data_IF_760554332992
#
_entry.id   IF_760554332992
#
_cell.length_a   1.000
_cell.length_b   1.000
_cell.length_c   1.000
_cell.angle_alpha   90.00
_cell.angle_beta   90.00
_cell.angle_gamma   90.00
#
_symmetry.space_group_name_H-M   'P 1'
#
loop_
_entity.id
_entity.type
_entity.pdbx_description
1 polymer ?
#
# COMPACT_ATOMS: atom_id res chain seq x y z
N UNK A 1 -2.54 -21.62 -9.37
CA UNK A 1 -2.22 -20.39 -9.41
C UNK A 1 -1.66 -19.69 -10.50
N UNK A 2 -2.61 -19.02 -11.22
CA UNK A 2 -1.95 -18.09 -12.42
C UNK A 2 -0.76 -17.13 -12.62
N UNK A 3 0.49 -16.85 -13.18
CA UNK A 3 0.93 -15.81 -13.31
C UNK A 3 0.65 -14.39 -13.63
N UNK A 4 1.36 -13.19 -13.85
CA UNK A 4 0.81 -12.02 -14.48
C UNK A 4 0.88 -12.10 -16.17
N UNK A 5 1.79 -13.25 -16.29
CA UNK A 5 1.37 -13.22 -17.75
C UNK A 5 -0.08 -13.15 -18.49
N UNK A 6 -0.94 -14.13 -17.73
CA UNK A 6 -1.90 -14.88 -17.98
C UNK A 6 -3.36 -13.52 -17.84
N UNK A 7 -2.79 -13.00 -16.85
CA UNK A 7 -3.44 -11.86 -16.42
C UNK A 7 -3.90 -10.85 -18.03
N UNK A 8 -5.20 -10.19 -17.95
CA UNK A 8 -6.19 -9.51 -18.43
C UNK A 8 -6.33 -8.46 -18.35
N UNK A 9 -6.32 -7.42 -19.28
CA UNK A 9 -7.04 -5.86 -18.86
C UNK A 9 -8.28 -6.08 -18.18
N UNK A 10 -8.45 -5.49 -17.22
CA UNK A 10 -9.66 -5.73 -16.45
C UNK A 10 -9.21 -6.84 -15.03
N UNK A 11 -8.32 -7.22 -15.00
CA UNK A 11 -8.62 -8.73 -13.88
C UNK A 11 -7.80 -7.60 -13.25
N UNK A 12 -8.18 -8.21 -11.17
CA UNK A 12 -7.85 -7.68 -10.23
C UNK A 12 -6.85 -8.45 -9.54
N UNK A 13 -5.73 -8.26 -9.22
CA UNK A 13 -4.88 -9.10 -7.93
C UNK A 13 -5.69 -9.52 -6.87
N UNK A 14 -5.03 -10.56 -6.04
CA UNK A 14 -6.15 -10.90 -4.83
C UNK A 14 -5.90 -9.62 -3.81
N UNK A 15 -7.25 -8.88 -3.61
CA UNK A 15 -7.27 -8.43 -2.74
C UNK A 15 -6.50 -9.03 -1.25
N UNK A 16 -5.47 -7.80 -0.42
CA UNK A 16 -4.91 -8.09 0.85
C UNK A 16 -5.70 -7.52 1.99
N UNK A 17 -6.46 -7.78 2.48
CA UNK A 17 -6.89 -7.16 4.16
C UNK A 17 -6.19 -7.14 4.94
N UNK A 18 -5.11 -6.14 5.75
CA UNK A 18 -3.97 -6.24 6.68
C UNK A 18 -5.14 -6.52 7.70
N UNK A 19 -4.29 -6.49 8.60
CA UNK A 19 -5.02 -6.89 10.34
C UNK A 19 -5.15 -5.38 10.41
N UNK A 20 -5.84 -4.99 11.71
CA UNK A 20 -6.69 -3.77 12.30
C UNK A 20 -5.14 -3.00 12.33
N UNK A 21 -4.78 -1.73 12.48
CA UNK A 21 -3.37 -0.79 12.21
C UNK A 21 -3.43 -1.15 14.01
N UNK A 22 -2.26 -1.52 14.62
CA UNK A 22 -1.84 -1.72 15.83
C UNK A 22 -1.06 -0.51 16.36
N UNK A 23 -1.41 -0.10 17.34
CA UNK A 23 -0.29 0.96 18.31
C UNK A 23 1.30 0.11 17.86
N UNK A 24 1.42 -0.87 18.31
CA UNK A 24 3.01 -1.40 17.97
C UNK A 24 3.45 -1.71 16.49
N UNK A 25 2.82 -1.76 15.52
CA UNK A 25 2.88 -1.38 13.97
C UNK A 25 3.47 -0.05 13.53
N UNK A 26 3.19 1.12 14.58
CA UNK A 26 3.25 2.10 14.27
C UNK A 26 4.69 2.63 15.06
N UNK A 27 4.84 2.11 16.51
CA UNK A 27 5.86 2.23 17.03
C UNK A 27 7.50 1.53 16.32
N UNK A 28 6.67 0.62 15.53
CA UNK A 28 8.08 -0.42 15.28
C UNK A 28 8.13 0.10 13.26
N UNK A 29 7.47 0.91 12.75
CA UNK A 29 7.26 1.79 11.69
C UNK A 29 8.09 3.16 12.13
N UNK A 30 7.89 3.67 12.90
CA UNK A 30 9.05 5.17 13.52
C UNK A 30 10.64 4.41 13.64
N UNK A 31 10.51 3.22 14.64
CA UNK A 31 11.87 2.97 14.69
C UNK A 31 12.61 2.74 13.45
N UNK A 32 11.96 1.78 12.23
CA UNK A 32 12.89 1.57 11.69
C UNK A 32 12.93 2.52 10.19
N UNK A 33 12.19 3.53 10.53
CA UNK A 33 11.78 4.44 9.05
C UNK A 33 12.74 5.55 10.03
N UNK A 34 12.59 6.23 10.97
CA UNK A 34 13.70 6.88 11.85
C UNK A 34 12.63 8.14 11.63
N UNK A 35 11.17 8.26 11.47
CA UNK A 35 10.45 8.95 11.15
C UNK A 35 9.72 9.11 12.67
N UNK A 36 10.36 9.90 13.90
CA UNK A 36 9.84 9.64 15.09
C UNK A 36 8.96 10.66 15.02
N UNK A 37 8.15 11.27 14.56
CA UNK A 37 6.77 12.84 14.93
C UNK A 37 6.06 11.61 15.74
N UNK A 38 6.07 12.68 16.77
CA UNK A 38 4.70 11.80 17.92
C UNK A 38 3.46 11.56 17.46
N UNK A 39 3.01 12.52 16.14
CA UNK A 39 1.50 12.02 15.66
C UNK A 39 1.55 10.94 15.58
N UNK A 40 2.13 10.05 15.01
CA UNK A 40 2.20 8.66 15.06
C UNK A 40 2.21 7.58 15.92
N UNK A 41 2.42 8.15 17.10
CA UNK A 41 2.79 7.24 18.52
C UNK A 41 2.06 7.61 19.83
N UNK A 42 1.95 9.26 19.83
CA UNK A 42 1.67 9.51 21.20
C UNK A 42 0.05 10.20 21.14
N UNK A 43 -0.73 9.96 21.81
CA UNK A 43 -2.03 10.28 21.48
C UNK A 43 -2.32 12.12 21.87
N UNK A 44 -1.60 12.23 23.02
CA UNK A 44 -1.54 13.64 23.19
C UNK A 44 -1.16 14.60 22.09
N UNK A 45 0.02 14.44 21.62
CA UNK A 45 0.59 14.90 20.58
C UNK A 45 -0.03 14.59 18.94
N UNK A 46 -0.92 14.06 19.30
CA UNK A 46 -2.18 13.70 17.97
C UNK A 46 -2.94 14.77 18.35
N UNK A 47 -3.65 14.46 19.50
CA UNK A 47 -4.55 15.59 19.60
C UNK A 47 -4.29 16.85 19.67
N UNK A 48 -3.16 17.07 20.16
CA UNK A 48 -3.04 19.03 20.10
C UNK A 48 -2.37 19.34 18.77
N UNK A 49 -2.20 18.57 17.30
CA UNK A 49 -2.26 18.72 16.33
C UNK A 49 -3.29 18.67 15.59
N UNK A 50 -4.60 18.75 16.49
CA UNK A 50 -5.86 18.57 15.86
C UNK A 50 -6.31 17.19 14.83
N UNK A 51 -5.86 16.40 15.20
CA UNK A 51 -6.14 15.13 15.19
C UNK A 51 -6.81 14.45 16.28
N UNK A 52 -8.04 13.29 15.86
CA UNK A 52 -8.88 12.64 16.50
C UNK A 52 -7.97 11.33 17.36
N UNK A 53 -6.48 11.17 16.90
CA UNK A 53 -5.54 9.80 17.64
C UNK A 53 -4.62 10.33 16.47
N UNK A 54 -3.70 9.29 16.98
CA UNK A 54 -2.45 8.74 16.02
C UNK A 54 -3.14 8.25 14.57
N UNK A 55 -2.31 8.54 13.84
CA UNK A 55 -1.93 8.55 12.62
C UNK A 55 -0.85 7.10 12.14
N UNK A 56 -1.65 6.39 11.07
CA UNK A 56 0.16 6.05 10.49
C UNK A 56 0.70 6.89 9.64
N UNK A 57 2.08 6.58 9.51
CA UNK A 57 3.19 7.07 8.67
C UNK A 57 2.39 6.70 7.03
N UNK A 58 2.48 7.96 6.24
CA UNK A 58 1.88 7.58 5.21
C UNK A 58 2.77 6.49 4.07
N UNK A 59 4.37 6.36 4.43
CA UNK A 59 4.61 5.49 3.71
C UNK A 59 4.80 4.24 4.70
N UNK A 60 4.26 3.60 5.82
CA UNK A 60 3.90 2.60 6.26
C UNK A 60 2.67 2.08 5.34
N UNK A 61 1.82 2.64 5.03
CA UNK A 61 0.99 2.06 3.92
C UNK A 61 1.50 1.96 2.67
N UNK A 62 2.37 2.89 2.10
CA UNK A 62 2.77 2.88 1.11
C UNK A 62 3.84 1.70 0.65
N UNK A 63 4.38 1.36 1.84
CA UNK A 63 5.39 -0.06 1.42
C UNK A 63 4.14 -1.50 1.90
N UNK A 64 3.06 -1.25 2.47
CA UNK A 64 2.36 -2.37 2.39
C UNK A 64 1.37 -2.58 1.10
N UNK A 65 1.31 -1.85 0.24
CA UNK A 65 0.38 -1.86 -0.96
C UNK A 65 1.63 -2.80 -1.44
N UNK A 66 2.65 -2.30 -1.84
CA UNK A 66 3.91 -3.28 -2.58
C UNK A 66 3.57 -4.65 -2.24
N UNK A 67 3.41 -5.32 -1.22
CA UNK A 67 3.17 -6.86 -1.04
C UNK A 67 2.09 -7.66 -2.20
N UNK A 68 1.26 -6.41 -2.60
CA UNK A 68 0.17 -7.14 -4.21
C UNK A 68 1.19 -7.74 -5.00
N UNK A 69 2.64 -7.05 -4.71
CA UNK A 69 3.42 -7.64 -6.08
C UNK A 69 4.57 -8.61 -5.44
N UNK A 70 4.32 -9.41 -4.33
CA UNK A 70 5.47 -9.30 -3.71
C UNK A 70 5.59 -10.73 -4.06
N UNK A 71 4.31 -11.58 -4.09
CA UNK A 71 4.19 -13.31 -4.58
C UNK A 71 4.85 -13.28 -6.20
N UNK A 72 4.70 -12.47 -7.32
CA UNK A 72 5.27 -12.08 -8.41
C UNK A 72 6.54 -11.44 -8.66
N UNK A 73 7.33 -11.49 -7.63
CA UNK A 73 8.96 -11.01 -7.96
C UNK A 73 9.78 -11.81 -8.81
N UNK A 74 9.16 -13.39 -8.69
CA UNK A 74 10.21 -14.32 -9.63
C UNK A 74 9.18 -14.20 -10.89
N UNK A 75 8.40 -13.28 -11.12
CA UNK A 75 8.23 -13.54 -12.33
C UNK A 75 8.49 -12.15 -13.56
N UNK A 76 9.37 -10.80 -12.15
CA UNK A 76 9.63 -9.51 -12.99
C UNK A 76 10.07 -8.92 -11.53
N UNK A 77 9.58 -7.46 -11.99
CA UNK A 77 10.16 -6.36 -10.57
C UNK A 77 9.18 -5.18 -10.93
N UNK A 78 9.04 -4.21 -9.49
CA UNK A 78 8.77 -2.85 -9.97
C UNK A 78 9.32 -1.91 -10.54
N UNK A 79 9.08 -1.99 -11.47
CA UNK A 79 9.60 -0.98 -12.46
C UNK A 79 9.39 0.75 -12.43
N UNK A 80 8.40 1.22 -11.88
CA UNK A 80 7.85 2.60 -11.02
C UNK A 80 6.72 2.15 -9.99
N UNK A 81 6.81 3.25 -8.96
CA UNK A 81 5.61 2.74 -8.31
C UNK A 81 4.96 4.18 -7.91
N UNK A 82 4.42 5.07 -8.09
CA UNK A 82 3.84 6.21 -7.92
C UNK A 82 2.72 6.26 -7.29
N UNK A 83 2.51 7.16 -6.04
CA UNK A 83 0.70 6.91 -5.21
C UNK A 83 0.80 8.75 -5.25
N UNK A 84 -0.18 8.72 -4.62
CA UNK A 84 -0.65 9.83 -3.52
C UNK A 84 -1.81 9.56 -2.78
N UNK A 85 -1.07 10.12 -1.86
CA UNK A 85 -2.15 10.20 -0.63
C UNK A 85 -3.42 10.90 -0.31
N UNK A 86 -4.27 10.49 -0.33
CA UNK A 86 -6.05 10.69 -0.15
C UNK A 86 -6.81 10.91 1.14
N UNK A 87 -5.98 10.12 2.48
CA UNK A 87 -6.63 10.62 3.55
C UNK A 87 -5.71 9.74 4.58
N UNK A 88 -6.31 9.87 6.13
CA UNK A 88 -5.23 9.54 6.67
C UNK A 88 -5.50 7.71 7.26
N UNK A 89 -4.62 7.21 7.89
CA UNK A 89 -5.15 5.66 8.22
C UNK A 89 -4.96 6.20 10.18
N UNK A 90 -5.91 6.10 10.54
CA UNK A 90 -5.79 5.81 12.49
C UNK A 90 -5.90 4.85 12.86
N UNK A 91 -5.63 4.31 13.99
CA UNK A 91 -5.56 3.50 15.28
C UNK A 91 -6.38 2.50 15.00
N UNK A 92 -6.64 1.57 14.51
CA UNK A 92 -7.86 0.49 14.25
C UNK A 92 -8.12 -0.01 13.01
N UNK A 93 -8.14 1.03 11.99
CA UNK A 93 -8.09 1.06 10.59
C UNK A 93 -7.93 -0.53 10.00
N UNK A 94 -8.78 -0.78 9.34
CA UNK A 94 -8.64 -2.21 8.53
C UNK A 94 -8.55 -1.52 7.11
N UNK A 95 -7.32 -1.60 6.31
CA UNK A 95 -6.89 -1.05 5.33
C UNK A 95 -6.96 -2.48 4.60
N UNK A 96 -7.71 -2.09 3.02
CA UNK A 96 -7.55 -3.47 2.15
C UNK A 96 -6.38 -2.60 0.77
N UNK A 97 -5.96 -3.81 0.40
CA UNK A 97 -4.93 -3.43 -0.84
C UNK A 97 -5.44 -3.85 -1.83
N UNK A 98 -5.83 -2.95 -3.16
CA UNK A 98 -5.95 -3.78 -4.30
C UNK A 98 -5.16 -3.39 -5.31
N UNK A 99 -4.95 -4.29 -6.35
CA UNK A 99 -4.32 -4.18 -7.72
C UNK A 99 -5.19 -4.35 -8.67
N UNK A 100 -5.64 -3.30 -9.94
CA UNK A 100 -6.21 -3.75 -11.54
C UNK A 100 -5.32 -3.20 -12.44
N UNK A 101 -5.35 -4.43 -13.19
CA UNK A 101 -4.52 -4.71 -14.61
C UNK A 101 -5.01 -3.53 -15.59
N UNK A 102 -4.73 -2.60 -15.68
CA UNK A 102 -5.22 -1.13 -16.61
C UNK A 102 -4.35 -1.53 -18.17
N UNK A 103 -3.33 -1.53 -18.61
CA UNK A 103 -2.52 -1.63 -19.83
C UNK A 103 -1.58 -2.55 -19.20
N UNK A 104 -1.77 -3.49 -20.73
CA UNK A 104 -0.37 -4.73 -20.92
C UNK A 104 0.12 -4.57 -22.72
N UNK A 105 1.59 -4.35 -22.39
CA UNK A 105 2.12 -4.10 -23.44
C UNK A 105 3.40 -5.02 -23.46
N UNK A 106 3.66 -5.76 -24.23
CA UNK A 106 4.94 -6.70 -24.41
C UNK A 106 5.28 -7.41 -23.11
N UNK A 107 5.79 -6.65 -22.21
CA UNK A 107 6.08 -7.43 -21.08
C UNK A 107 5.93 -6.26 -20.04
N UNK A 108 5.75 -5.54 -20.05
CA UNK A 108 5.07 -4.06 -19.51
C UNK A 108 3.42 -4.37 -19.14
N UNK A 109 3.57 -4.53 -17.48
CA UNK A 109 2.12 -4.39 -17.12
C UNK A 109 1.84 -2.95 -16.64
N UNK A 110 0.69 -2.23 -16.24
CA UNK A 110 0.73 -1.18 -15.54
C UNK A 110 -1.12 -1.01 -15.05
N UNK A 111 -0.73 -1.30 -13.66
CA UNK A 111 -1.48 -1.51 -12.48
C UNK A 111 -2.38 -0.32 -12.05
N UNK A 112 -3.39 0.10 -12.05
CA UNK A 112 -4.00 1.47 -10.96
C UNK A 112 -4.00 -0.11 -9.69
N UNK A 113 -3.66 0.87 -8.32
CA UNK A 113 -3.01 0.49 -6.89
C UNK A 113 -4.49 1.71 -6.18
N UNK A 114 -4.66 0.84 -4.86
CA UNK A 114 -5.36 1.81 -4.23
C UNK A 114 -5.60 1.35 -2.69
N UNK A 115 -5.72 1.71 -2.03
CA UNK A 115 -5.76 1.27 -0.33
C UNK A 115 -6.96 2.12 0.14
N UNK A 116 -8.03 1.38 0.86
CA UNK A 116 -9.19 1.27 1.42
C UNK A 116 -9.24 1.26 2.83
N UNK A 117 -9.75 2.27 3.35
CA UNK A 117 -10.23 1.79 5.21
C UNK A 117 -11.75 1.07 5.31
N UNK A 118 -12.16 0.49 6.05
CA UNK A 118 -12.94 -0.28 6.10
C UNK A 118 -14.28 0.45 6.10
N UNK A 119 -14.49 1.61 5.65
CA UNK A 119 -15.26 2.50 5.38
C UNK A 119 -15.60 2.99 3.72
N UNK A 120 -14.39 2.03 3.09
CA UNK A 120 -14.37 2.06 1.42
C UNK A 120 -13.79 3.97 1.18
N UNK A 121 -13.17 4.45 2.00
CA UNK A 121 -12.89 5.75 1.91
C UNK A 121 -11.23 5.42 1.38
N UNK A 122 -10.69 5.98 -0.10
CA UNK A 122 -9.47 5.41 -0.53
C UNK A 122 -8.49 6.18 0.24
N UNK A 123 -7.84 6.17 0.99
CA UNK A 123 -6.47 6.44 2.23
C UNK A 123 -4.93 7.00 1.21
N UNK A 124 -5.29 5.97 -0.11
CA UNK A 124 -4.26 5.82 -0.97
C UNK A 124 -4.31 5.26 -2.37
N UNK A 125 -4.17 6.37 -3.57
CA UNK A 125 -3.94 5.75 -4.92
C UNK A 125 -2.65 6.03 -5.36
N UNK A 126 -2.84 5.14 -6.75
CA UNK A 126 -1.46 5.23 -7.36
C UNK A 126 -1.67 4.22 -8.87
N UNK A 127 0.07 4.24 -9.26
CA UNK A 127 0.27 3.18 -10.62
C UNK A 127 1.47 2.67 -10.02
N UNK A 128 1.66 1.14 -10.41
CA UNK A 128 2.63 0.25 -10.88
C UNK A 128 3.03 -0.36 -11.86
N UNK A 129 4.10 0.38 -12.36
CA UNK A 129 4.66 -0.26 -13.60
C UNK A 129 5.67 -1.67 -13.61
N UNK A 130 5.25 -2.65 -13.77
CA UNK A 130 5.76 -4.10 -13.44
C UNK A 130 6.24 -4.44 -14.74
N UNK A 131 7.39 -4.73 -14.47
CA UNK A 131 8.21 -5.05 -16.08
C UNK A 131 8.28 -7.76 -16.19
N UNK A 132 8.01 -7.79 -17.15
CA UNK A 132 7.83 -9.41 -16.84
C UNK A 132 9.67 -9.71 -16.80
N UNK A 133 10.53 -8.65 -16.87
CA UNK A 133 12.03 -9.55 -17.33
C UNK A 133 12.22 -9.71 -15.72
N UNK A 134 12.94 -11.37 -15.98
CA UNK A 134 13.60 -11.86 -14.91
C UNK A 134 14.85 -11.59 -14.98
N UNK A 135 15.43 -10.47 -13.87
CA UNK A 135 16.96 -10.48 -13.72
C UNK A 135 17.55 -11.52 -13.33
N UNK A 136 18.46 -12.47 -14.51
CA UNK A 136 18.88 -13.12 -14.37
C UNK A 136 20.29 -13.46 -14.88
#
# INVERSE_FOLDING_TARGET
>A
MSGLSEMKIGDALQTIQLAPVSRLDLIQYAGASGDLNPIHTIDSDAENAGLPGIIAHGMWTMGNLAKLFTPHLGEGFIQDYSIRFKGMVFLGDVVSLRAVLKEKEGKTLRFDVEAVNQDEKKVLVGKVVFSMEVMG
#
